data_IF_057139216910
#
_entry.id   IF_057139216910
#
_cell.length_a   1.000
_cell.length_b   1.000
_cell.length_c   1.000
_cell.angle_alpha   90.00
_cell.angle_beta   90.00
_cell.angle_gamma   90.00
#
_symmetry.space_group_name_H-M   'P 1'
#
loop_
_entity.id
_entity.type
_entity.pdbx_description
1 polymer ?
#
# COMPACT_ATOMS: atom_id res chain seq x y z
N UNK A 1 -13.76 17.21 -8.16
CA UNK A 1 -12.77 16.90 -8.30
C UNK A 1 -11.02 17.37 -7.80
N UNK A 2 -11.18 18.38 -7.47
CA UNK A 2 -10.19 19.18 -6.80
C UNK A 2 -10.25 18.91 -5.27
N UNK A 3 -11.04 18.36 -4.64
CA UNK A 3 -11.16 17.88 -2.98
C UNK A 3 -10.66 16.69 -2.70
N UNK A 4 -11.03 15.92 -3.61
CA UNK A 4 -10.30 14.25 -3.23
C UNK A 4 -8.93 14.32 -2.93
N UNK A 5 -8.35 14.63 -4.03
CA UNK A 5 -6.98 14.96 -3.58
C UNK A 5 -6.13 15.37 -2.69
N UNK A 6 -6.91 16.34 -2.62
CA UNK A 6 -6.50 17.34 -0.92
C UNK A 6 -6.72 16.52 0.45
N UNK A 7 -7.35 15.27 0.39
CA UNK A 7 -7.51 14.53 1.83
C UNK A 7 -6.49 13.44 1.48
N UNK A 8 -6.05 12.71 -0.04
CA UNK A 8 -4.72 12.35 0.08
C UNK A 8 -3.44 12.61 0.45
N UNK A 9 -3.37 13.58 0.13
CA UNK A 9 -2.15 14.60 0.23
C UNK A 9 -2.18 14.99 1.40
N UNK A 10 -3.12 15.00 2.23
CA UNK A 10 -2.90 15.47 3.87
C UNK A 10 -3.23 14.34 5.02
N UNK A 11 -2.85 13.27 4.23
CA UNK A 11 -2.72 11.98 5.20
C UNK A 11 -1.46 12.32 6.20
N UNK A 12 -0.33 12.88 5.43
CA UNK A 12 0.77 12.79 6.13
C UNK A 12 1.30 14.48 7.48
N UNK A 13 0.50 15.18 7.08
CA UNK A 13 0.09 16.06 8.28
C UNK A 13 -1.03 16.91 9.11
N UNK A 14 -1.86 16.01 9.33
CA UNK A 14 -2.97 15.66 10.61
C UNK A 14 -3.08 15.08 11.61
N UNK A 15 -2.63 15.50 12.43
CA UNK A 15 -2.70 14.86 14.71
C UNK A 15 -3.67 14.00 14.65
N UNK A 16 -3.77 12.53 13.53
CA UNK A 16 -5.04 11.93 13.71
C UNK A 16 -4.03 10.57 14.37
N UNK A 17 -4.52 9.87 15.05
CA UNK A 17 -3.93 8.53 14.75
C UNK A 17 -4.12 7.64 13.40
N UNK A 18 -3.32 8.04 12.95
CA UNK A 18 -3.42 7.40 11.37
C UNK A 18 -2.17 5.85 11.39
N UNK A 19 -2.61 4.85 11.50
CA UNK A 19 -1.94 3.55 11.37
C UNK A 19 -1.58 3.45 9.41
N UNK A 20 -0.27 4.80 9.48
CA UNK A 20 0.08 4.76 8.07
C UNK A 20 0.53 3.74 7.60
N UNK A 21 0.90 2.63 8.09
CA UNK A 21 1.83 1.74 7.56
C UNK A 21 1.33 0.43 8.15
N UNK A 22 0.74 -0.56 6.76
CA UNK A 22 0.72 -1.94 6.84
C UNK A 22 1.84 -2.95 7.53
N UNK A 23 2.10 -3.34 8.09
CA UNK A 23 3.26 -4.21 8.85
C UNK A 23 3.11 -5.23 9.40
N UNK A 24 1.97 -5.82 9.37
CA UNK A 24 2.14 -7.30 9.88
C UNK A 24 0.83 -8.15 9.08
N UNK A 25 0.48 -9.05 8.54
CA UNK A 25 -0.17 -9.88 7.78
C UNK A 25 -1.53 -9.41 7.96
N UNK A 26 -1.63 -9.67 9.51
CA UNK A 26 -2.91 -9.19 9.58
C UNK A 26 -4.21 -7.62 9.02
N UNK A 27 -2.83 -7.29 9.21
CA UNK A 27 -3.55 -5.28 8.37
C UNK A 27 -3.60 -5.56 6.92
N UNK A 28 -2.55 -6.30 5.75
CA UNK A 28 -2.63 -6.83 4.99
C UNK A 28 -3.86 -6.95 4.67
N UNK A 29 -4.24 -8.69 5.23
CA UNK A 29 -5.42 -8.96 4.66
C UNK A 29 -6.58 -8.23 4.78
N UNK A 30 -6.70 -7.44 5.80
CA UNK A 30 -7.89 -6.16 6.00
C UNK A 30 -8.13 -5.56 5.50
N UNK A 31 -6.48 -4.82 4.73
CA UNK A 31 -6.29 -3.96 3.54
C UNK A 31 -6.93 -4.23 2.34
N UNK A 32 -7.14 -5.51 1.99
CA UNK A 32 -7.41 -6.55 0.63
C UNK A 32 -8.48 -6.47 0.92
N UNK A 33 -9.28 -7.17 1.86
CA UNK A 33 -10.63 -7.17 2.16
C UNK A 33 -11.45 -5.71 1.84
N UNK A 34 -10.91 -4.83 2.58
CA UNK A 34 -11.75 -3.05 2.19
C UNK A 34 -11.40 -2.69 0.67
N UNK A 35 -10.69 -3.28 -0.29
CA UNK A 35 -10.23 -3.14 -1.50
C UNK A 35 -10.78 -3.90 -2.71
N UNK A 36 -11.23 -4.90 -1.89
CA UNK A 36 -11.37 -6.19 -2.42
C UNK A 36 -12.26 -6.10 -4.04
N UNK A 37 -13.62 -5.18 -4.10
CA UNK A 37 -14.14 -4.31 -5.57
C UNK A 37 -13.74 -3.22 -6.06
N UNK A 38 -12.29 -2.67 -5.71
CA UNK A 38 -12.16 -1.90 -6.34
C UNK A 38 -11.05 -2.23 -7.24
N UNK A 39 -11.37 -2.06 -8.91
CA UNK A 39 -11.16 -2.58 -10.26
C UNK A 39 -9.66 -1.17 -10.81
N UNK A 40 -9.62 -0.14 -10.23
CA UNK A 40 -8.70 0.80 -10.27
C UNK A 40 -7.87 0.74 -9.25
N UNK A 41 -6.32 0.72 -9.20
CA UNK A 41 -5.48 1.00 -8.61
C UNK A 41 -4.25 1.81 -8.73
N UNK A 42 -3.71 2.81 -7.88
CA UNK A 42 -2.52 3.16 -8.54
C UNK A 42 -1.59 2.66 -7.54
N UNK A 43 -0.36 2.66 -8.09
CA UNK A 43 0.63 1.57 -7.61
C UNK A 43 1.84 2.37 -7.36
N UNK A 44 2.78 2.41 -6.65
CA UNK A 44 4.13 2.90 -6.64
C UNK A 44 5.19 2.04 -5.43
N UNK A 45 6.35 1.64 -5.79
CA UNK A 45 7.38 0.87 -5.48
C UNK A 45 8.81 1.34 -4.77
N UNK A 46 9.20 1.30 -4.00
CA UNK A 46 10.76 1.67 -3.27
C UNK A 46 11.47 0.35 -3.03
N UNK A 47 12.39 0.76 -3.40
CA UNK A 47 13.47 -0.79 -3.92
C UNK A 47 14.89 -0.05 -2.92
N UNK A 48 15.81 -0.99 -2.26
CA UNK A 48 17.33 -0.61 -2.05
C UNK A 48 18.01 -1.44 -3.45
N UNK A 49 18.99 -0.65 -3.55
CA UNK A 49 20.25 -0.86 -4.85
C UNK A 49 21.66 -0.04 -4.00
N UNK A 50 21.98 -0.75 -2.91
CA UNK A 50 23.13 -0.27 -2.29
C UNK A 50 24.46 -1.44 -2.63
N UNK A 51 24.26 -2.87 -2.40
CA UNK A 51 24.56 -3.72 -2.49
C UNK A 51 24.19 -4.88 -2.52
N UNK A 52 23.00 -5.22 -3.51
CA UNK A 52 22.72 -6.10 -4.05
C UNK A 52 22.32 -6.27 -5.73
N UNK A 53 22.90 -7.07 -6.50
CA UNK A 53 22.29 -7.28 -8.13
C UNK A 53 21.47 -6.77 -8.25
N UNK A 54 20.20 -7.57 -7.86
CA UNK A 54 18.96 -7.32 -7.93
C UNK A 54 18.03 -6.24 -6.84
N UNK A 55 17.56 -5.56 -7.05
CA UNK A 55 16.93 -4.89 -6.52
C UNK A 55 15.62 -5.08 -5.50
N UNK A 56 16.33 -4.74 -4.18
CA UNK A 56 15.35 -5.82 -2.72
C UNK A 56 14.24 -4.49 -2.96
N UNK A 57 12.72 -5.27 -2.73
CA UNK A 57 11.64 -4.32 -2.60
C UNK A 57 11.20 -4.08 -1.18
N UNK A 58 11.26 -2.73 -0.86
CA UNK A 58 10.96 -2.28 0.39
C UNK A 58 9.75 -1.96 0.76
N UNK A 59 9.03 -1.15 0.12
CA UNK A 59 7.92 -0.83 0.27
C UNK A 59 6.90 -0.39 -1.14
N UNK A 60 5.61 -0.77 -0.88
CA UNK A 60 4.54 -0.78 -1.99
C UNK A 60 3.55 0.65 -1.72
N UNK A 61 3.40 1.59 -2.31
CA UNK A 61 2.28 2.20 -1.90
C UNK A 61 1.37 2.04 -3.16
N UNK A 62 0.07 1.51 -2.39
CA UNK A 62 -1.32 1.51 -3.20
C UNK A 62 -2.51 2.58 -2.64
N UNK A 63 -2.83 3.57 -3.93
CA UNK A 63 -4.03 4.25 -3.93
C UNK A 63 -5.07 4.03 -4.68
N UNK A 64 -6.32 3.82 -3.83
CA UNK A 64 -7.33 3.28 -4.30
C UNK A 64 -8.33 3.95 -4.72
N UNK A 65 -9.73 3.89 -4.67
CA UNK A 65 -10.74 5.28 -4.41
C UNK A 65 -10.33 5.73 -3.02
N UNK A 66 -10.81 5.35 -1.92
CA UNK A 66 -10.81 5.45 -0.72
C UNK A 66 -9.73 5.10 0.19
N UNK A 67 -8.90 4.78 -0.67
CA UNK A 67 -7.46 4.29 0.68
C UNK A 67 -6.27 4.63 -0.26
N UNK A 68 -5.85 5.15 0.61
CA UNK A 68 -4.00 5.42 0.69
C UNK A 68 -3.09 4.66 1.41
N UNK A 69 -2.76 3.49 1.07
CA UNK A 69 -1.70 2.66 1.73
C UNK A 69 -0.41 2.82 1.55
N UNK A 70 0.70 2.08 2.57
CA UNK A 70 1.87 1.93 2.62
C UNK A 70 2.35 0.67 3.06
N UNK A 71 2.73 -0.11 2.61
CA UNK A 71 3.22 -1.59 2.68
C UNK A 71 4.54 -1.83 3.34
N UNK A 72 5.09 -1.95 4.28
CA UNK A 72 6.20 -2.63 4.67
C UNK A 72 6.70 -3.90 4.03
N UNK A 73 7.17 -4.44 2.79
CA UNK A 73 7.40 -5.22 2.65
C UNK A 73 8.64 -6.24 3.05
N UNK A 74 9.20 -5.97 4.33
CA UNK A 74 9.92 -6.17 4.77
C UNK A 74 9.85 -6.88 6.19
N UNK A 75 8.70 -6.97 6.50
CA UNK A 75 7.81 -6.65 8.26
C UNK A 75 6.56 -7.72 7.51
N UNK A 76 6.07 -7.91 6.38
CA UNK A 76 5.28 -9.25 5.95
C UNK A 76 5.51 -10.29 5.50
N UNK A 77 4.87 -11.21 6.43
CA UNK A 77 5.13 -12.81 5.96
C UNK A 77 4.78 -13.69 5.01
N UNK A 78 3.71 -12.91 4.40
CA UNK A 78 2.74 -13.23 3.11
C UNK A 78 2.19 -12.35 2.21
N UNK A 79 2.49 -12.14 1.20
CA UNK A 79 2.45 -11.30 0.39
C UNK A 79 1.44 -12.22 -0.86
N UNK A 80 0.98 -13.15 -0.70
CA UNK A 80 0.60 -13.93 -2.22
C UNK A 80 -1.56 -13.20 -2.11
N UNK A 81 -1.93 -12.71 -0.97
CA UNK A 81 -3.23 -11.86 -0.92
C UNK A 81 -3.33 -10.55 -1.87
N UNK A 82 -2.16 -9.79 -1.34
CA UNK A 82 -1.63 -8.62 -2.71
C UNK A 82 -1.84 -8.94 -4.03
N UNK A 83 -0.94 -10.31 -3.95
CA UNK A 83 -0.65 -10.22 -5.73
C UNK A 83 -1.61 -11.14 -6.25
N UNK A 84 -2.54 -11.80 -5.70
CA UNK A 84 -3.94 -12.36 -6.32
C UNK A 84 -4.91 -11.10 -5.80
N UNK A 85 -4.79 -10.35 -5.71
CA UNK A 85 -5.82 -8.68 -5.69
C UNK A 85 -5.45 -7.82 -6.99
N UNK A 86 -4.29 -8.09 -7.51
CA UNK A 86 -3.30 -7.00 -8.16
C UNK A 86 -3.52 -8.09 -9.41
N UNK A 87 -3.23 -9.22 -9.62
CA UNK A 87 -3.64 -10.07 -10.89
C UNK A 87 -5.05 -10.66 -11.29
N UNK A 88 -6.03 -10.23 -10.33
CA UNK A 88 -7.35 -10.20 -10.40
C UNK A 88 -7.94 -9.54 -11.66
N UNK A 89 -8.03 -9.86 -12.88
CA UNK A 89 -8.22 -9.27 -13.90
C UNK A 89 -9.94 -9.07 -14.52
#
# INVERSE_FOLDING_TARGET
MKYYYHKLLIKYNNSININLLINNDKQLEKYIEDIKDDTVLGIDTEFRRIDSYFPELCLIQIASRDYLECIDVLSINNLEPLFDKLYDG
#
